data_IF_858090136465
#
_entry.id   IF_858090136465
#
_cell.length_a   1.000
_cell.length_b   1.000
_cell.length_c   1.000
_cell.angle_alpha   90.00
_cell.angle_beta   90.00
_cell.angle_gamma   90.00
#
_symmetry.space_group_name_H-M   'P 1'
#
loop_
_entity.id
_entity.type
_entity.pdbx_description
1 polymer ?
#
# COMPACT_ATOMS: atom_id res chain seq x y z
N UNK A 1 10.67 -27.21 -21.47
CA UNK A 1 9.65 -25.81 -21.62
C UNK A 1 9.35 -24.84 -21.21
N UNK A 2 9.26 -23.44 -20.95
CA UNK A 2 8.67 -22.76 -20.05
C UNK A 2 7.22 -22.62 -19.97
N UNK A 3 6.27 -22.68 -19.21
CA UNK A 3 5.27 -22.63 -19.44
C UNK A 3 4.35 -21.61 -19.66
N UNK A 4 3.36 -21.47 -20.36
CA UNK A 4 2.59 -20.01 -20.91
C UNK A 4 0.97 -19.81 -20.34
N UNK A 5 1.32 -18.64 -19.54
CA UNK A 5 -0.02 -18.33 -18.22
C UNK A 5 -0.73 -17.38 -19.21
N UNK A 6 -2.16 -17.69 -19.32
CA UNK A 6 -3.08 -16.52 -19.94
C UNK A 6 -3.70 -15.44 -19.03
N UNK A 7 -3.39 -14.17 -19.31
CA UNK A 7 -3.86 -13.14 -18.31
C UNK A 7 -5.18 -13.63 -17.26
N UNK A 8 -6.27 -14.48 -17.75
CA UNK A 8 -6.96 -15.19 -16.63
C UNK A 8 -6.65 -16.06 -15.64
N UNK A 9 -5.32 -16.88 -16.01
CA UNK A 9 -4.60 -17.61 -14.81
C UNK A 9 -3.76 -16.42 -13.95
N UNK A 10 -3.21 -15.93 -14.45
CA UNK A 10 -2.47 -14.00 -13.70
C UNK A 10 -3.66 -13.72 -12.92
N UNK A 11 -4.70 -13.36 -13.48
CA UNK A 11 -5.26 -12.94 -12.79
C UNK A 11 -5.79 -13.70 -11.18
N UNK A 12 -6.23 -14.99 -11.60
CA UNK A 12 -6.39 -16.12 -10.50
C UNK A 12 -5.35 -16.06 -9.18
N UNK A 13 -4.12 -16.54 -9.78
CA UNK A 13 -3.00 -16.05 -9.21
C UNK A 13 -2.91 -14.99 -8.28
N UNK A 14 -2.65 -14.19 -8.75
CA UNK A 14 -2.91 -12.57 -8.09
C UNK A 14 -3.91 -12.73 -7.00
N UNK A 15 -5.45 -13.01 -6.97
CA UNK A 15 -6.21 -12.77 -6.15
C UNK A 15 -6.07 -13.55 -5.05
N UNK A 16 -5.94 -15.00 -5.32
CA UNK A 16 -5.67 -16.03 -4.05
C UNK A 16 -4.27 -15.48 -3.25
N UNK A 17 -3.40 -15.00 -3.72
CA UNK A 17 -2.23 -14.54 -3.20
C UNK A 17 -2.69 -13.28 -2.37
N UNK A 18 -3.58 -12.83 -2.85
CA UNK A 18 -4.29 -11.08 -2.45
C UNK A 18 -5.30 -11.83 -1.36
N UNK A 19 -5.55 -12.90 -1.06
CA UNK A 19 -6.59 -13.11 -0.11
C UNK A 19 -7.77 -12.26 -0.37
N UNK A 20 -8.14 -12.55 -1.56
CA UNK A 20 -9.12 -11.64 -2.60
C UNK A 20 -10.14 -12.79 -3.25
N UNK A 21 -9.55 -14.03 -3.61
CA UNK A 21 -10.93 -15.35 -4.30
C UNK A 21 -11.56 -15.72 -2.70
N UNK A 22 -10.91 -15.77 -1.49
CA UNK A 22 -11.10 -16.46 -0.55
C UNK A 22 -11.07 -15.37 0.71
N UNK A 23 -11.60 -15.13 1.82
CA UNK A 23 -11.07 -14.35 2.68
C UNK A 23 -10.43 -15.39 4.06
N UNK A 24 -9.26 -14.96 4.23
CA UNK A 24 -8.30 -15.79 4.97
C UNK A 24 -9.14 -15.91 6.55
N UNK A 25 -9.13 -16.93 7.14
CA UNK A 25 -9.27 -16.96 8.70
C UNK A 25 -7.47 -16.92 9.48
N UNK A 26 -7.07 -15.75 9.35
CA UNK A 26 -5.65 -14.82 9.82
C UNK A 26 -5.69 -13.87 10.63
N UNK A 27 -5.26 -13.36 11.20
CA UNK A 27 -4.77 -11.90 12.08
C UNK A 27 -4.51 -10.81 10.90
N UNK A 28 -4.86 -10.10 11.15
CA UNK A 28 -4.41 -8.67 10.63
C UNK A 28 -3.08 -8.49 10.38
N UNK A 29 -2.25 -9.07 11.62
CA UNK A 29 -0.94 -9.12 11.38
C UNK A 29 -0.11 -9.87 10.34
N UNK A 30 -0.60 -10.84 10.32
CA UNK A 30 -0.25 -11.79 9.30
C UNK A 30 -0.62 -11.32 8.02
N UNK A 31 -1.30 -11.18 8.00
CA UNK A 31 -1.84 -10.10 6.47
C UNK A 31 -0.91 -9.44 6.04
N UNK A 32 -0.71 -8.32 6.86
CA UNK A 32 -0.33 -7.19 6.86
C UNK A 32 1.50 -7.59 6.38
N UNK A 33 2.21 -8.76 6.96
CA UNK A 33 3.26 -9.68 6.94
C UNK A 33 3.26 -10.23 5.75
N UNK A 34 2.33 -10.43 5.04
CA UNK A 34 2.23 -11.94 4.22
C UNK A 34 1.98 -10.52 3.28
N UNK A 35 1.69 -9.68 2.95
CA UNK A 35 1.14 -8.44 1.92
C UNK A 35 2.41 -7.71 1.58
N UNK A 36 3.06 -7.74 2.47
CA UNK A 36 4.87 -6.71 2.63
C UNK A 36 4.02 -5.49 3.16
N UNK A 37 3.30 -5.46 3.86
CA UNK A 37 2.16 -4.18 4.17
C UNK A 37 1.00 -3.47 2.93
N UNK A 38 0.74 -2.88 3.53
CA UNK A 38 -0.61 -2.14 2.58
C UNK A 38 -0.16 -0.42 2.73
N UNK A 39 -0.61 0.10 1.32
CA UNK A 39 -0.67 1.48 0.68
C UNK A 39 -1.13 1.87 1.81
N UNK A 40 -1.08 3.12 2.89
CA UNK A 40 -1.92 3.85 4.07
C UNK A 40 -1.96 5.22 3.48
N UNK A 41 -2.13 6.31 2.01
CA UNK A 41 -1.81 6.89 2.32
C UNK A 41 -3.28 8.40 2.59
N UNK A 42 -4.47 7.32 2.13
CA UNK A 42 -5.50 7.43 3.36
C UNK A 42 -5.11 6.41 4.50
N UNK A 43 -5.29 7.17 5.66
CA UNK A 43 -5.22 6.32 7.03
C UNK A 43 -6.14 5.46 7.15
N UNK A 44 -6.85 5.26 6.67
CA UNK A 44 -7.96 4.33 6.96
C UNK A 44 -7.95 3.70 5.74
N UNK A 45 -7.43 3.77 5.36
CA UNK A 45 -7.60 2.58 3.55
C UNK A 45 -7.24 1.43 3.83
N UNK A 46 -6.71 1.29 4.87
CA UNK A 46 -5.89 -0.39 5.49
C UNK A 46 -7.03 -1.15 5.98
N UNK A 47 -8.00 -0.86 6.69
CA UNK A 47 -9.34 -0.96 7.38
C UNK A 47 -9.79 -2.06 6.69
N UNK A 48 -10.66 -0.93 5.31
CA UNK A 48 -11.26 -1.57 4.44
C UNK A 48 -10.29 -2.50 3.72
N UNK A 49 -9.01 -3.03 3.41
CA UNK A 49 -8.02 -3.75 2.58
C UNK A 49 -8.00 -4.89 3.84
N UNK A 50 -8.24 -4.88 4.95
CA UNK A 50 -8.08 -6.14 5.61
C UNK A 50 -9.89 -6.62 5.83
N UNK A 51 -10.57 -6.09 6.22
CA UNK A 51 -11.91 -6.54 5.97
C UNK A 51 -12.41 -7.09 4.50
N UNK A 52 -11.87 -6.45 3.72
CA UNK A 52 -12.16 -7.43 2.34
C UNK A 52 -11.50 -8.70 2.34
N UNK A 53 -10.38 -9.13 2.79
CA UNK A 53 -9.31 -10.02 3.23
C UNK A 53 -9.79 -11.10 4.10
N UNK A 54 -10.20 -10.50 5.25
CA UNK A 54 -9.95 -11.26 6.25
C UNK A 54 -11.39 -11.80 7.07
N UNK A 55 -11.93 -13.32 7.43
CA UNK A 55 -13.29 -13.55 7.87
C UNK A 55 -13.31 -12.78 9.36
N UNK A 56 -14.28 -12.28 9.40
CA UNK A 56 -14.83 -11.29 10.97
C UNK A 56 -13.56 -10.40 11.55
N UNK A 57 -13.14 -9.67 10.14
CA UNK A 57 -12.08 -8.88 10.78
C UNK A 57 -12.94 -7.47 11.62
N UNK A 58 -12.04 -7.27 12.63
CA UNK A 58 -12.67 -6.16 13.60
C UNK A 58 -11.64 -4.94 12.87
N UNK A 59 -12.22 -3.70 13.34
CA UNK A 59 -11.35 -2.26 12.96
C UNK A 59 -10.52 -1.85 14.53
N UNK A 60 -10.72 -2.85 15.80
CA UNK A 60 -10.03 -2.78 17.03
C UNK A 60 -8.88 -3.56 17.02
N UNK A 61 -8.89 -4.84 16.15
CA UNK A 61 -7.55 -5.83 15.99
C UNK A 61 -6.76 -4.53 15.46
N UNK A 62 -6.93 -3.67 14.24
CA UNK A 62 -5.59 -3.31 13.60
C UNK A 62 -5.61 -1.64 14.34
N UNK A 63 -5.81 -1.71 14.94
CA UNK A 63 -5.85 -0.26 16.29
C UNK A 63 -5.14 -0.62 16.85
N UNK A 64 -5.46 -1.82 17.49
CA UNK A 64 -4.83 -2.64 18.91
C UNK A 64 -3.09 -2.41 18.45
N UNK A 65 -3.22 -3.28 17.38
CA UNK A 65 -1.30 -3.48 16.38
C UNK A 65 -0.91 -1.87 16.20
N UNK A 66 -1.53 -1.41 16.28
CA UNK A 66 -0.87 0.76 15.35
C UNK A 66 -0.57 1.20 17.30
N UNK A 67 -1.41 1.24 18.55
CA UNK A 67 -1.19 1.25 19.59
C UNK A 67 -0.13 0.59 20.28
N UNK A 68 -0.12 -0.96 20.10
CA UNK A 68 0.77 -1.48 20.59
C UNK A 68 2.61 -0.96 19.65
N UNK A 69 2.24 -0.81 19.22
CA UNK A 69 3.22 -0.31 18.27
C UNK A 69 3.79 -1.55 17.27
N UNK A 70 3.45 -2.73 17.03
CA UNK A 70 3.34 -3.63 16.31
C UNK A 70 3.29 -3.72 14.79
N UNK A 71 2.54 -2.43 14.31
CA UNK A 71 2.19 -2.17 12.98
C UNK A 71 2.91 -0.61 13.00
N UNK A 72 3.23 -0.05 12.01
CA UNK A 72 3.50 1.36 11.87
C UNK A 72 3.39 1.94 10.38
N UNK A 73 3.21 2.90 10.16
CA UNK A 73 3.14 3.85 8.88
C UNK A 73 4.19 4.45 8.86
N UNK A 74 4.59 4.70 7.42
CA UNK A 74 5.84 5.13 7.18
C UNK A 74 6.53 5.07 5.68
N UNK A 75 6.76 6.16 5.20
CA UNK A 75 7.45 6.15 3.93
C UNK A 75 8.29 4.72 3.59
N UNK A 76 7.49 3.77 2.70
CA UNK A 76 8.31 3.20 2.21
C UNK A 76 8.36 2.70 0.37
N UNK A 77 8.04 2.02 0.10
CA UNK A 77 7.49 1.53 -1.25
C UNK A 77 6.79 2.60 -2.49
N UNK A 78 8.29 3.16 -3.47
CA UNK A 78 7.87 4.48 -4.27
C UNK A 78 7.92 5.74 -3.32
N UNK A 79 8.36 5.57 -1.98
CA UNK A 79 8.26 6.76 -1.00
C UNK A 79 6.83 7.06 -0.77
N UNK A 80 5.92 6.39 -1.40
CA UNK A 80 4.44 6.79 -0.63
C UNK A 80 4.43 5.73 0.82
N UNK A 81 3.49 6.11 1.71
CA UNK A 81 3.35 5.73 3.02
C UNK A 81 2.56 4.83 2.88
N UNK A 82 2.95 3.69 3.74
CA UNK A 82 2.52 2.12 4.07
C UNK A 82 2.60 1.93 5.16
N UNK A 83 1.64 1.21 5.36
CA UNK A 83 1.22 0.18 7.10
C UNK A 83 1.64 -0.99 6.60
N UNK A 84 2.87 -1.01 7.91
CA UNK A 84 3.71 -2.46 7.69
C UNK A 84 3.96 -2.77 8.90
N UNK A 85 4.42 -4.18 9.49
CA UNK A 85 4.84 -4.39 10.65
C UNK A 85 5.70 -4.16 11.12
N UNK A 86 5.89 -3.83 12.26
CA UNK A 86 7.43 -2.80 12.87
C UNK A 86 8.30 -3.53 12.49
N UNK A 87 8.60 -4.87 12.90
CA UNK A 87 9.63 -5.40 12.90
C UNK A 87 10.11 -5.45 11.18
N UNK A 88 9.17 -5.54 10.56
CA UNK A 88 9.32 -5.78 8.40
C UNK A 88 10.07 -4.52 8.51
N UNK A 89 9.33 -2.84 8.99
CA UNK A 89 9.89 -1.71 8.77
C UNK A 89 11.46 -1.74 8.91
N UNK A 90 11.78 -2.40 10.23
CA UNK A 90 13.24 -2.76 10.28
C UNK A 90 14.19 -3.07 9.62
N UNK A 91 13.53 -3.83 8.37
CA UNK A 91 14.25 -4.58 7.44
C UNK A 91 14.02 -4.05 6.05
N UNK A 92 12.49 -3.44 6.03
CA UNK A 92 12.79 -2.74 4.64
C UNK A 92 13.13 -1.65 4.72
N UNK A 93 13.12 -0.86 5.35
CA UNK A 93 13.69 0.44 5.35
C UNK A 93 15.24 0.75 4.84
N UNK A 94 16.38 0.13 5.20
CA UNK A 94 17.27 0.08 4.73
C UNK A 94 17.43 -0.13 3.15
N UNK A 95 16.78 -1.45 2.51
CA UNK A 95 16.47 -1.71 1.37
C UNK A 95 15.86 -0.74 0.62
N UNK A 96 14.88 0.33 0.94
CA UNK A 96 14.42 1.12 0.08
C UNK A 96 14.61 2.37 0.70
N UNK A 97 15.55 2.82 1.51
CA UNK A 97 15.96 4.50 1.58
C UNK A 97 16.64 4.60 0.22
N UNK A 98 17.20 4.26 -0.11
CA UNK A 98 17.74 5.02 -1.64
C UNK A 98 16.45 4.96 -2.81
N UNK A 99 14.98 4.65 -2.47
CA UNK A 99 13.87 5.14 -3.50
C UNK A 99 13.59 6.53 -2.83
N UNK A 100 13.71 6.77 -1.76
CA UNK A 100 13.68 8.05 -1.25
C UNK A 100 14.33 9.13 -1.31
N UNK A 101 16.08 8.70 -1.37
CA UNK A 101 16.37 9.42 -1.54
C UNK A 101 16.50 9.99 -2.95
N UNK A 102 16.33 9.02 -3.74
CA UNK A 102 16.13 9.36 -5.34
C UNK A 102 14.94 10.12 -5.52
N UNK A 103 13.89 9.95 -4.62
CA UNK A 103 12.32 11.08 -4.96
C UNK A 103 13.08 12.23 -4.72
N UNK A 104 13.39 12.79 -3.17
CA UNK A 104 13.81 13.81 -2.89
C UNK A 104 14.75 14.60 -3.90
N UNK A 105 15.94 14.19 -4.70
CA UNK A 105 17.23 14.75 -5.16
C UNK A 105 17.05 14.95 -6.43
N UNK A 106 15.71 13.94 -7.20
CA UNK A 106 15.51 13.97 -8.74
C UNK A 106 13.94 14.30 -8.70
N UNK A 107 12.85 13.75 -7.42
CA UNK A 107 11.45 14.03 -8.14
C UNK A 107 10.93 15.03 -7.31
N UNK A 108 11.34 16.10 -6.35
CA UNK A 108 10.99 16.86 -6.16
C UNK A 108 11.36 18.22 -5.82
N UNK A 109 11.04 19.14 -5.91
CA UNK A 109 10.99 20.55 -6.30
C UNK A 109 11.73 21.15 -4.81
N UNK A 110 11.49 20.39 -3.48
CA UNK A 110 12.29 20.65 -2.01
C UNK A 110 13.81 20.24 -2.29
N UNK A 111 14.15 19.08 -2.89
CA UNK A 111 15.40 18.91 -2.94
C UNK A 111 16.20 19.36 -3.98
N UNK A 112 16.11 20.60 -4.20
CA UNK A 112 16.94 21.25 -4.87
C UNK A 112 17.42 22.78 -4.17
N UNK A 113 16.38 23.00 -3.35
CA UNK A 113 16.55 24.12 -2.22
C UNK A 113 17.32 23.67 -1.05
N UNK A 114 18.28 22.41 -0.76
CA UNK A 114 18.65 21.91 0.46
C UNK A 114 19.81 21.93 -0.10
N UNK A 115 20.96 22.89 0.55
CA UNK A 115 22.47 22.34 0.31
C UNK A 115 22.97 21.22 0.63
N UNK A 116 23.66 20.83 -0.33
CA UNK A 116 24.38 19.75 0.01
C UNK A 116 25.21 19.27 1.51
N UNK A 117 25.97 20.27 1.20
CA UNK A 117 26.79 20.59 2.18
C UNK A 117 26.23 20.30 3.84
N UNK A 118 24.77 20.50 3.96
CA UNK A 118 24.19 20.82 5.14
C UNK A 118 23.94 19.57 6.06
N UNK A 119 23.41 18.75 5.02
CA UNK A 119 22.65 17.49 4.78
C UNK A 119 23.26 16.21 6.26
N UNK A 120 24.29 16.07 6.09
CA UNK A 120 24.68 15.06 7.28
C UNK A 120 24.65 15.90 8.39
N UNK A 121 25.06 17.30 8.56
CA UNK A 121 24.26 17.90 9.93
C UNK A 121 22.52 18.19 10.44
N UNK A 122 22.15 18.18 9.20
CA UNK A 122 20.48 18.72 9.07
C UNK A 122 20.07 17.29 9.33
N UNK A 123 20.40 15.70 8.76
CA UNK A 123 19.75 15.14 9.94
C UNK A 123 19.93 14.31 11.12
N UNK A 124 21.28 14.35 11.27
CA UNK A 124 21.72 14.08 12.74
C UNK A 124 21.25 15.73 14.25
N UNK A 125 20.97 16.29 13.40
CA UNK A 125 19.96 17.20 13.73
C UNK A 125 18.28 17.00 14.48
N UNK A 126 18.28 16.63 13.15
CA UNK A 126 16.41 16.10 12.67
C UNK A 126 16.15 14.84 13.56
N UNK A 127 17.10 14.19 13.47
CA UNK A 127 17.06 12.97 14.22
C UNK A 127 17.04 12.66 15.64
N UNK A 128 18.08 13.26 16.41
CA UNK A 128 17.96 13.76 17.65
C UNK A 128 16.67 14.43 18.07
N UNK A 129 15.98 15.78 17.60
CA UNK A 129 15.20 15.95 17.71
C UNK A 129 13.94 15.14 17.66
N UNK A 130 13.57 14.37 16.95
CA UNK A 130 13.06 13.05 16.62
C UNK A 130 12.65 11.66 17.43
N UNK A 131 14.08 11.83 17.97
CA UNK A 131 14.52 10.89 19.03
C UNK A 131 13.99 11.32 20.59
N UNK A 132 13.66 12.68 20.71
CA UNK A 132 13.75 13.05 22.18
C UNK A 132 11.78 13.21 22.17
N UNK A 133 11.53 13.51 20.73
CA UNK A 133 9.79 13.78 21.38
C UNK A 133 9.13 13.38 19.72
N UNK A 134 8.14 12.83 19.50
CA UNK A 134 7.41 13.03 18.12
C UNK A 134 6.98 14.52 17.54
N UNK A 135 7.38 14.97 16.28
CA UNK A 135 7.30 15.97 16.15
C UNK A 135 5.92 16.12 14.88
N UNK A 136 5.44 17.18 14.62
CA UNK A 136 4.14 18.10 13.72
C UNK A 136 5.55 18.19 12.36
N UNK A 137 5.45 18.11 11.33
CA UNK A 137 5.92 18.93 10.28
C UNK A 137 6.26 20.68 10.53
N UNK A 138 5.72 21.01 11.14
CA UNK A 138 5.56 22.71 11.35
C UNK A 138 6.54 23.04 12.39
N UNK A 139 6.26 21.76 13.63
CA UNK A 139 7.64 22.03 14.62
C UNK A 139 8.54 21.31 14.51
N UNK A 140 9.17 20.59 13.57
CA UNK A 140 10.16 20.52 12.89
C UNK A 140 11.20 21.35 12.10
N UNK A 141 9.96 21.85 10.68
CA UNK A 141 10.40 23.30 10.53
C UNK A 141 10.82 24.49 10.80
N UNK A 142 9.97 24.82 12.31
CA UNK A 142 10.34 25.76 12.94
C UNK A 142 11.77 25.58 13.75
N UNK A 143 12.09 24.29 14.47
CA UNK A 143 13.53 23.91 15.02
C UNK A 143 14.51 23.90 14.21
N UNK A 144 14.58 23.63 12.48
CA UNK A 144 15.34 23.67 11.76
C UNK A 144 15.51 25.12 11.22
N UNK A 145 14.45 25.98 10.98
CA UNK A 145 14.61 27.77 10.77
C UNK A 145 15.22 28.12 11.98
N UNK A 146 15.40 27.91 13.05
CA UNK A 146 16.01 28.17 14.07
C UNK A 146 17.21 28.09 14.21
N UNK A 147 17.96 26.80 13.62
CA UNK A 147 19.31 26.29 13.67
C UNK A 147 20.39 27.05 12.46
N UNK A 148 18.71 27.26 11.36
CA UNK A 148 19.69 27.63 10.03
C UNK A 148 19.10 28.82 9.75
N UNK A 149 19.13 29.66 9.96
CA UNK A 149 17.50 31.02 9.97
C UNK A 149 17.81 31.51 8.31
N UNK A 150 19.08 31.20 7.09
CA UNK A 150 18.68 31.86 6.12
C UNK A 150 18.54 30.67 5.18
N UNK A 151 18.36 29.49 5.20
CA UNK A 151 17.76 28.22 4.91
C UNK A 151 16.16 27.60 4.54
N UNK A 152 15.64 27.54 3.49
CA UNK A 152 14.33 27.05 3.52
C UNK A 152 13.80 26.17 4.63
N UNK A 153 13.24 26.60 5.33
CA UNK A 153 12.94 25.38 6.88
C UNK A 153 11.64 24.70 6.02
N UNK A 154 11.34 24.57 5.31
CA UNK A 154 10.00 24.02 4.37
C UNK A 154 10.85 22.98 3.64
N UNK A 155 11.95 23.01 3.04
CA UNK A 155 12.99 22.01 2.15
C UNK A 155 13.68 21.25 3.12
N UNK A 156 14.14 21.74 3.99
CA UNK A 156 15.01 21.05 5.18
C UNK A 156 13.83 20.11 6.06
N UNK A 157 13.05 20.87 6.24
CA UNK A 157 11.72 19.56 7.32
C UNK A 157 11.38 18.67 6.08
N UNK A 158 11.16 18.79 4.75
CA UNK A 158 10.86 18.24 3.86
C UNK A 158 11.78 16.66 3.51
N UNK A 159 13.24 17.63 3.08
CA UNK A 159 14.68 16.59 3.06
C UNK A 159 14.22 15.36 4.77
N UNK A 160 14.60 16.08 5.69
CA UNK A 160 14.43 14.95 6.81
C UNK A 160 13.14 13.85 6.87
N UNK A 161 12.19 14.39 6.19
CA UNK A 161 11.21 13.36 6.14
C UNK A 161 11.24 12.22 4.80
N UNK A 162 11.77 12.42 4.13
CA UNK A 162 12.50 11.50 3.06
C UNK A 162 13.84 10.83 3.77
N UNK A 163 15.09 11.57 4.10
CA UNK A 163 16.17 10.84 4.36
C UNK A 163 16.07 9.82 5.35
N UNK A 164 14.85 10.17 6.44
CA UNK A 164 15.54 9.33 7.85
C UNK A 164 14.06 8.67 8.25
N UNK A 165 14.62 7.43 9.11
CA UNK A 165 14.06 6.29 9.31
C UNK A 165 12.91 6.83 9.99
N UNK A 166 11.82 7.46 9.71
CA UNK A 166 10.94 7.94 10.40
C UNK A 166 9.23 7.40 10.44
N UNK A 167 8.63 7.06 11.43
CA UNK A 167 7.46 6.35 11.46
C UNK A 167 6.52 7.59 11.98
N UNK A 168 4.93 7.53 11.32
CA UNK A 168 4.12 8.23 11.65
C UNK A 168 2.89 7.59 13.31
N UNK A 169 3.29 8.23 13.95
CA UNK A 169 2.69 7.99 15.30
C UNK A 169 1.31 7.80 15.18
N UNK A 170 0.49 7.44 16.49
CA UNK A 170 -0.47 7.11 17.08
C UNK A 170 -0.82 8.68 17.42
N UNK A 171 -2.53 8.78 17.74
CA UNK A 171 -3.85 8.47 16.60
C UNK A 171 -3.97 8.43 15.76
N UNK A 172 -3.25 9.02 14.81
CA UNK A 172 -3.42 9.14 13.29
C UNK A 172 -3.58 7.77 12.62
N UNK A 173 -4.49 7.17 11.91
CA UNK A 173 -4.67 5.81 11.54
C UNK A 173 -5.24 5.19 12.38
N UNK A 174 -5.59 5.61 13.91
CA UNK A 174 -6.38 4.39 14.07
C UNK A 174 -7.94 4.75 14.55
N UNK A 175 -8.90 3.90 14.20
CA UNK A 175 -9.95 4.04 13.73
C UNK A 175 -10.91 4.69 14.99
N UNK A 176 -11.73 5.40 14.09
CA UNK A 176 -12.44 6.73 14.78
C UNK A 176 -11.50 7.96 15.33
N UNK A 177 -10.40 7.98 15.27
CA UNK A 177 -9.23 9.05 15.48
C UNK A 177 -8.64 9.97 14.65
N UNK A 178 -9.02 11.15 14.61
CA UNK A 178 -7.91 12.22 13.41
C UNK A 178 -6.80 13.17 14.47
N UNK A 179 -5.81 13.16 13.79
CA UNK A 179 -4.95 13.61 14.35
C UNK A 179 -3.59 14.21 13.24
N UNK A 180 -3.34 15.83 12.76
CA UNK A 180 -2.17 15.68 11.70
C UNK A 180 -0.97 14.79 11.72
N UNK A 181 -0.31 14.88 11.16
CA UNK A 181 0.76 13.84 11.06
C UNK A 181 1.80 14.16 11.73
N UNK A 182 2.53 13.11 12.60
CA UNK A 182 3.04 13.72 13.89
C UNK A 182 4.15 12.49 13.34
N UNK A 183 5.48 12.79 13.45
CA UNK A 183 6.89 11.88 13.36
C UNK A 183 7.35 11.82 14.49
N UNK A 184 7.94 10.35 14.90
CA UNK A 184 9.11 9.85 14.84
C UNK A 184 10.33 9.11 14.83
N UNK A 185 11.29 9.26 15.67
CA UNK A 185 12.46 8.22 14.97
C UNK A 185 11.93 6.45 15.20
N UNK A 186 12.48 5.89 14.09
CA UNK A 186 11.59 4.49 14.20
C UNK A 186 12.10 3.65 14.87
N UNK A 187 13.54 4.18 15.88
CA UNK A 187 14.23 2.95 16.31
C UNK A 187 13.96 3.24 17.57
N UNK A 188 13.91 4.90 18.23
CA UNK A 188 13.11 5.23 18.98
C UNK A 188 11.77 4.52 19.58
N UNK A 189 10.78 5.01 18.61
CA UNK A 189 9.61 4.71 19.01
C UNK A 189 9.29 3.17 19.17
N UNK A 190 9.59 2.26 18.18
CA UNK A 190 9.72 0.50 18.22
C UNK A 190 10.18 -0.02 19.30
N UNK A 191 11.24 0.42 19.67
CA UNK A 191 12.33 -0.11 20.64
C UNK A 191 13.59 -0.87 20.17
N UNK A 192 13.64 -0.97 18.45
CA UNK A 192 14.55 -1.98 18.30
C UNK A 192 15.38 -0.60 17.04
N UNK A 193 16.79 -1.73 16.76
CA UNK A 193 17.09 -1.39 15.59
C UNK A 193 17.18 -1.49 14.57
N UNK A 194 17.58 -0.69 13.10
CA UNK A 194 17.27 -1.44 11.99
C UNK A 194 18.61 -2.46 11.85
N UNK A 195 17.52 -3.42 10.55
CA UNK A 195 18.64 -4.47 10.12
C UNK A 195 19.77 -4.19 9.39
N UNK A 196 20.50 -4.46 9.82
CA UNK A 196 21.83 -4.10 9.21
C UNK A 196 22.58 -5.53 8.07
N UNK A 197 21.56 -6.15 7.35
CA UNK A 197 21.69 -7.91 6.57
C UNK A 197 20.40 -7.35 5.69
N UNK A 198 19.63 -6.53 5.68
CA UNK A 198 19.18 -6.56 5.25
C UNK A 198 19.17 -6.11 3.26
N UNK A 199 18.69 -7.27 2.50
CA UNK A 199 18.65 -7.62 0.98
C UNK A 199 17.69 -7.47 0.38
N UNK A 200 17.94 -6.57 -1.13
CA UNK A 200 16.90 -6.79 -2.04
C UNK A 200 15.82 -8.24 -2.41
N UNK A 201 16.92 -9.27 -2.15
CA UNK A 201 16.90 -10.48 -2.82
C UNK A 201 15.51 -11.42 -1.77
N UNK A 202 15.48 -10.36 -0.63
CA UNK A 202 14.17 -11.60 0.21
C UNK A 202 13.32 -10.32 -0.06
N UNK A 203 13.00 -9.11 -0.03
CA UNK A 203 12.13 -8.58 -0.74
C UNK A 203 11.65 -8.78 -2.16
N UNK A 204 12.42 -9.14 -3.11
CA UNK A 204 12.15 -9.81 -4.48
C UNK A 204 10.99 -10.99 -4.04
N UNK A 205 11.44 -11.90 -3.48
CA UNK A 205 10.98 -12.98 -3.12
C UNK A 205 9.43 -13.31 -2.05
N UNK A 206 9.05 -11.61 -1.24
CA UNK A 206 8.22 -11.49 -0.71
C UNK A 206 7.27 -11.15 -1.71
N UNK A 207 7.58 -10.31 -2.60
CA UNK A 207 7.08 -9.59 -3.29
C UNK A 207 6.07 -10.73 -4.06
N UNK A 208 6.88 -11.87 -4.85
CA UNK A 208 6.56 -12.95 -5.06
C UNK A 208 5.53 -13.76 -4.94
N UNK A 209 5.36 -13.99 -3.76
CA UNK A 209 5.05 -14.38 -2.55
C UNK A 209 3.51 -13.91 -3.05
N UNK A 210 3.38 -12.92 -2.46
CA UNK A 210 1.97 -11.81 -2.91
C UNK A 210 1.05 -11.30 -3.60
N UNK A 211 2.04 -11.44 -5.05
CA UNK A 211 1.80 -10.74 -6.00
C UNK A 211 1.89 -11.33 -7.18
N UNK A 212 2.42 -12.71 -7.38
CA UNK A 212 3.57 -13.04 -8.42
C UNK A 212 2.09 -14.12 -9.00
N UNK A 213 2.61 -14.65 -10.49
CA UNK A 213 3.71 -14.58 -10.79
C UNK A 213 3.89 -13.13 -11.71
N UNK A 214 5.27 -12.99 -11.71
CA UNK A 214 5.31 -11.13 -12.13
C UNK A 214 6.73 -10.76 -12.86
N UNK A 215 6.83 -10.27 -13.66
CA UNK A 215 8.41 -10.02 -14.30
C UNK A 215 8.96 -9.03 -13.05
N UNK A 216 10.20 -8.85 -13.66
CA UNK A 216 11.59 -8.03 -13.14
C UNK A 216 10.91 -6.38 -13.03
N UNK A 217 10.30 -6.24 -13.94
CA UNK A 217 9.87 -4.18 -14.27
C UNK A 217 8.58 -4.53 -13.49
N UNK A 218 7.75 -5.16 -12.99
CA UNK A 218 6.42 -5.27 -11.81
C UNK A 218 6.95 -5.33 -10.62
N UNK A 219 7.75 -5.71 -10.27
CA UNK A 219 9.02 -5.77 -9.06
C UNK A 219 9.61 -4.41 -8.34
N UNK A 220 10.10 -3.68 -10.04
CA UNK A 220 10.63 -2.19 -9.78
C UNK A 220 9.44 -1.42 -9.78
N UNK A 221 8.51 -1.33 -10.64
CA UNK A 221 7.21 -0.31 -10.21
C UNK A 221 6.97 -0.26 -9.35
N UNK A 222 6.54 -1.78 -8.50
CA UNK A 222 5.80 -1.92 -6.82
C UNK A 222 6.79 -0.99 -6.06
N UNK A 223 8.15 -1.37 -5.84
CA UNK A 223 8.99 -1.40 -5.09
C UNK A 223 9.94 0.37 -4.94
N UNK A 224 10.07 0.74 -6.52
CA UNK A 224 10.37 1.88 -6.66
C UNK A 224 12.18 1.87 -7.09
N UNK A 225 12.59 0.20 -6.92
CA UNK A 225 13.84 -0.15 -6.71
C UNK A 225 13.79 -0.16 -8.68
N UNK A 226 15.19 -0.23 -8.22
CA UNK A 226 15.96 0.02 -9.52
C UNK A 226 17.33 -1.75 -10.29
N UNK A 227 17.55 -1.66 -11.24
CA UNK A 227 18.77 -2.73 -11.41
C UNK A 227 18.20 -4.15 -10.52
N UNK A 228 16.92 -4.68 -10.48
CA UNK A 228 16.14 -6.11 -10.17
C UNK A 228 16.47 -7.16 -10.90
N UNK A 229 16.94 -6.65 -12.08
CA UNK A 229 17.47 -8.06 -12.97
C UNK A 229 18.36 -8.85 -12.87
N UNK A 230 19.70 -8.39 -11.64
CA UNK A 230 21.02 -8.65 -11.17
C UNK A 230 20.30 -9.41 -9.68
N UNK A 231 19.02 -9.00 -9.49
CA UNK A 231 18.83 -9.86 -7.95
C UNK A 231 17.76 -10.87 -8.43
N UNK A 232 17.05 -11.14 -9.27
CA UNK A 232 16.51 -11.78 -10.33
C UNK A 232 17.37 -13.28 -10.79
N UNK A 233 18.77 -12.88 -11.41
CA UNK A 233 19.53 -13.69 -11.97
C UNK A 233 20.35 -14.41 -10.33
N UNK A 234 20.55 -13.60 -9.78
CA UNK A 234 21.27 -14.19 -8.24
C UNK A 234 20.07 -15.12 -7.48
N UNK A 235 18.65 -15.31 -7.58
CA UNK A 235 18.19 -16.17 -6.77
C UNK A 235 17.82 -17.18 -7.62
N UNK A 236 18.72 -17.85 -8.57
CA UNK A 236 18.51 -18.78 -9.10
C UNK A 236 17.32 -19.62 -9.64
N UNK A 237 17.86 -20.62 -8.60
CA UNK A 237 17.13 -21.79 -8.52
C UNK A 237 15.58 -21.40 -7.49
N UNK A 238 15.37 -20.62 -6.24
CA UNK A 238 14.61 -20.04 -5.74
C UNK A 238 13.31 -19.52 -6.29
N UNK A 239 13.31 -19.05 -7.92
CA UNK A 239 12.31 -18.74 -8.69
C UNK A 239 12.17 -19.42 -9.71
N UNK A 240 11.32 -19.99 -10.36
CA UNK A 240 10.05 -20.35 -11.00
C UNK A 240 10.44 -19.28 -12.11
N UNK A 241 10.32 -19.92 -13.49
CA UNK A 241 9.80 -18.90 -14.76
C UNK A 241 8.51 -19.25 -16.11
N UNK A 242 7.81 -18.45 -16.00
CA UNK A 242 7.04 -18.74 -16.98
C UNK A 242 6.78 -17.31 -17.89
N UNK A 243 5.97 -17.61 -18.78
CA UNK A 243 5.71 -16.48 -20.06
C UNK A 243 4.35 -16.24 -19.95
N UNK A 244 3.63 -15.20 -19.64
CA UNK A 244 2.82 -14.73 -20.08
C UNK A 244 2.26 -14.65 -21.37
N UNK A 245 1.19 -14.37 -22.23
CA UNK A 245 0.43 -14.24 -23.31
C UNK A 245 1.19 -13.33 -24.55
N UNK A 246 1.89 -12.20 -24.23
CA UNK A 246 2.90 -11.42 -24.76
C UNK A 246 4.46 -12.19 -24.77
N UNK A 247 4.57 -12.98 -24.10
CA UNK A 247 5.91 -13.87 -24.50
C UNK A 247 6.96 -13.37 -23.27
N UNK A 248 6.26 -12.17 -22.41
CA UNK A 248 7.34 -11.79 -21.12
C UNK A 248 7.60 -12.75 -19.87
N UNK A 249 8.70 -12.65 -19.86
CA UNK A 249 9.42 -13.41 -18.20
C UNK A 249 8.62 -13.08 -17.04
N UNK A 250 7.94 -14.16 -16.69
CA UNK A 250 7.59 -13.67 -15.42
C UNK A 250 7.93 -14.57 -14.54
N UNK A 251 8.46 -14.03 -13.39
CA UNK A 251 9.67 -14.91 -12.08
C UNK A 251 8.48 -15.49 -11.02
N UNK A 252 8.50 -16.41 -10.69
CA UNK A 252 7.80 -16.82 -9.36
C UNK A 252 8.52 -17.59 -8.12
N UNK A 253 7.83 -17.54 -7.03
CA UNK A 253 8.56 -18.79 -5.93
C UNK A 253 7.33 -19.96 -6.00
N UNK A 254 8.41 -21.36 -5.91
CA UNK A 254 7.69 -22.54 -5.82
C UNK A 254 6.81 -22.24 -5.11
N UNK A 255 5.56 -23.72 -5.46
CA UNK A 255 4.79 -23.67 -4.72
C UNK A 255 3.67 -22.56 -3.88
N UNK A 256 3.82 -21.50 -4.62
CA UNK A 256 2.85 -20.56 -4.31
C UNK A 256 1.43 -20.85 -4.83
N UNK A 257 0.38 -20.34 -4.50
CA UNK A 257 -1.22 -20.30 -5.26
C UNK A 257 -1.50 -20.17 -6.43
N UNK A 258 -1.65 -21.01 -7.43
CA UNK A 258 -1.87 -20.91 -8.72
C UNK A 258 -3.36 -21.74 -8.92
N UNK A 259 -4.19 -21.24 -8.46
CA UNK A 259 -5.42 -21.95 -8.91
C UNK A 259 -6.07 -21.93 -10.33
N UNK A 260 -6.67 -22.86 -10.98
CA UNK A 260 -7.14 -22.84 -12.47
C UNK A 260 -7.88 -21.18 -12.88
N UNK A 261 -8.09 -21.14 -14.07
CA UNK A 261 -9.08 -19.79 -14.63
C UNK A 261 -10.00 -19.78 -14.29
N UNK A 262 -10.84 -20.63 -14.18
CA UNK A 262 -12.05 -21.32 -14.26
C UNK A 262 -12.95 -20.87 -12.77
N UNK A 263 -11.62 -20.72 -11.79
CA UNK A 263 -12.29 -20.21 -10.72
C UNK A 263 -13.18 -19.43 -10.10
N UNK A 264 -14.44 -19.12 -10.05
CA UNK A 264 -14.79 -17.67 -9.60
C UNK A 264 -14.15 -16.87 -9.12
N UNK A 265 -14.46 -15.69 -9.06
CA UNK A 265 -13.75 -14.79 -8.05
C UNK A 265 -14.85 -14.00 -7.91
N UNK A 266 -15.29 -13.98 -6.34
CA UNK A 266 -16.48 -12.93 -5.51
C UNK A 266 -16.19 -11.98 -5.72
N UNK A 267 -17.34 -11.19 -5.96
CA UNK A 267 -17.53 -9.56 -5.39
C UNK A 267 -16.38 -9.06 -4.22
N UNK A 268 -15.31 -8.00 -5.00
CA UNK A 268 -14.79 -7.50 -3.60
C UNK A 268 -14.68 -5.64 -4.03
N UNK A 269 -14.77 -5.67 -2.87
CA UNK A 269 -14.90 -3.97 -2.45
C UNK A 269 -13.17 -3.74 -2.18
N UNK A 270 -12.38 -3.08 -2.84
CA UNK A 270 -10.97 -2.28 -2.31
C UNK A 270 -11.00 -1.31 -2.10
N UNK A 271 -9.93 -0.35 -1.01
CA UNK A 271 -10.05 0.80 -0.79
C UNK A 271 -8.80 1.72 -1.85
N UNK A 272 -9.06 2.89 -1.78
CA UNK A 272 -8.21 4.01 -2.40
C UNK A 272 -6.83 3.29 -2.32
N UNK A 273 -6.10 3.61 -3.39
CA UNK A 273 -5.00 3.10 -3.44
C UNK A 273 -4.78 1.25 -2.91
N UNK A 274 -5.34 0.10 -3.15
CA UNK A 274 -4.99 -0.94 -2.78
C UNK A 274 -3.54 -1.24 -3.63
N UNK A 275 -3.10 -2.22 -2.85
CA UNK A 275 -2.08 -2.86 -3.60
C UNK A 275 -2.20 -3.63 -4.82
N UNK A 276 -3.18 -4.43 -5.12
CA UNK A 276 -3.82 -4.79 -5.93
C UNK A 276 -3.75 -4.01 -7.30
N UNK A 277 -3.92 -3.00 -7.52
CA UNK A 277 -4.29 -1.71 -8.67
C UNK A 277 -2.49 -1.41 -8.58
N UNK A 278 -2.08 -1.18 -7.95
CA UNK A 278 -0.17 -0.69 -7.69
C UNK A 278 0.80 -1.74 -7.76
N UNK A 279 0.46 -2.74 -8.07
CA UNK A 279 1.61 -3.84 -7.84
C UNK A 279 2.25 -4.34 -9.29
N UNK A 280 1.91 -3.76 -10.15
CA UNK A 280 2.11 -4.54 -11.57
C UNK A 280 2.44 -2.97 -12.42
N UNK A 281 3.37 -3.22 -13.26
CA UNK A 281 3.44 -2.56 -14.28
C UNK A 281 2.53 -2.53 -15.53
N UNK A 282 2.07 -3.99 -15.95
CA UNK A 282 1.16 -4.56 -16.77
C UNK A 282 -0.26 -4.78 -15.81
N UNK A 283 -1.00 -4.24 -15.55
CA UNK A 283 -2.02 -4.34 -14.70
C UNK A 283 -3.84 -5.01 -15.66
N UNK A 284 -3.26 -5.10 -16.44
CA UNK A 284 -4.08 -6.19 -17.58
C UNK A 284 -4.83 -7.19 -16.87
N UNK A 285 -4.64 -7.67 -15.88
CA UNK A 285 -4.67 -9.08 -15.05
C UNK A 285 -6.00 -8.61 -14.44
N UNK A 286 -6.06 -7.23 -13.95
CA UNK A 286 -6.99 -6.95 -13.13
C UNK A 286 -7.91 -5.79 -13.38
N UNK A 287 -6.94 -4.62 -14.34
CA UNK A 287 -7.44 -3.61 -15.00
C UNK A 287 -7.60 -3.70 -16.43
N UNK A 288 -9.19 -3.54 -16.88
CA UNK A 288 -9.43 -3.40 -18.09
C UNK A 288 -8.21 -2.25 -19.07
N UNK A 289 -8.08 -2.85 -20.45
CA UNK A 289 -6.93 -2.14 -21.36
C UNK A 289 -6.77 -0.30 -20.89
N UNK A 290 -8.61 -0.24 -21.39
CA UNK A 290 -9.14 1.13 -21.60
C UNK A 290 -9.01 1.87 -20.48
N UNK A 291 -8.77 1.93 -19.39
CA UNK A 291 -8.82 2.10 -18.36
C UNK A 291 -7.48 2.76 -17.18
N UNK A 292 -7.17 3.71 -16.94
CA UNK A 292 -6.19 4.17 -16.11
C UNK A 292 -6.97 3.97 -14.87
N UNK A 293 -5.09 4.15 -14.14
CA UNK A 293 -5.40 3.67 -12.37
C UNK A 293 -5.55 5.21 -12.28
N UNK A 294 -6.39 5.94 -11.34
CA UNK A 294 -5.80 7.66 -11.41
C UNK A 294 -4.66 7.38 -10.22
N UNK A 295 -3.34 7.66 -10.17
CA UNK A 295 -2.72 7.54 -8.97
C UNK A 295 -2.15 9.21 -8.45
N UNK A 296 -3.00 10.08 -8.66
CA UNK A 296 -2.61 11.07 -8.00
C UNK A 296 -3.94 11.80 -7.08
N UNK A 297 -4.08 12.16 -5.93
CA UNK A 297 -4.96 13.33 -5.38
C UNK A 297 -5.43 13.82 -6.37
N UNK A 298 -6.54 14.03 -6.73
CA UNK A 298 -6.78 15.24 -7.51
C UNK A 298 -7.71 14.97 -8.88
N UNK A 299 -7.40 13.52 -9.59
CA UNK A 299 -7.73 13.29 -10.34
C UNK A 299 -8.97 11.93 -10.37
N UNK A 300 -9.79 12.27 -9.78
CA UNK A 300 -10.76 11.45 -8.86
C UNK A 300 -10.46 10.01 -7.95
N UNK A 301 -9.49 10.08 -7.58
CA UNK A 301 -8.47 9.04 -6.48
C UNK A 301 -8.61 8.66 -5.92
N UNK A 302 -9.79 9.35 -4.92
CA UNK A 302 -10.55 8.98 -3.90
C UNK A 302 -11.47 8.36 -3.68
N UNK A 303 -11.36 7.51 -4.48
CA UNK A 303 -12.92 6.16 -4.90
C UNK A 303 -11.85 5.18 -4.66
N UNK A 304 -13.16 3.99 -3.95
CA UNK A 304 -12.52 2.56 -4.04
C UNK A 304 -12.88 2.15 -5.32
N UNK A 305 -12.43 0.77 -4.97
CA UNK A 305 -12.60 0.14 -6.52
C UNK A 305 -13.60 -1.48 -6.21
N UNK A 306 -14.60 -1.41 -7.26
CA UNK A 306 -15.25 -2.98 -7.10
C UNK A 306 -14.47 -3.77 -7.70
N UNK A 307 -14.01 -4.81 -7.46
CA UNK A 307 -14.12 -6.34 -8.35
C UNK A 307 -15.09 -6.82 -9.00
N UNK A 308 -15.38 -6.84 -9.60
CA UNK A 308 -16.54 -8.25 -10.17
C UNK A 308 -15.88 -9.32 -11.21
N UNK A 309 -16.00 -10.64 -10.77
CA UNK A 309 -15.22 -11.75 -11.21
C UNK A 309 -13.28 -11.40 -11.23
N UNK A 310 -12.91 -10.58 -10.63
CA UNK A 310 -11.36 -10.41 -10.37
C UNK A 310 -11.20 -8.97 -11.34
N UNK A 311 -12.07 -8.40 -11.31
CA UNK A 311 -11.79 -7.07 -12.50
C UNK A 311 -12.23 -6.05 -12.20
N UNK A 312 -11.59 -4.94 -11.89
CA UNK A 312 -12.43 -3.22 -11.86
C UNK A 312 -13.58 -3.05 -12.61
N UNK A 313 -14.50 -3.05 -12.36
CA UNK A 313 -15.77 -3.26 -12.70
C UNK A 313 -16.45 -1.50 -12.65
N UNK A 314 -16.31 -1.31 -11.27
CA UNK A 314 -16.85 -0.07 -10.80
C UNK A 314 -16.18 0.70 -9.76
N UNK A 315 -16.13 2.05 -9.71
CA UNK A 315 -16.08 3.07 -8.04
C UNK A 315 -17.00 2.62 -7.14
N UNK A 316 -16.09 3.26 -5.84
CA UNK A 316 -17.12 3.44 -4.92
C UNK A 316 -16.85 4.35 -3.77
N UNK A 317 -17.50 4.94 -3.46
CA UNK A 317 -17.23 5.59 -2.34
C UNK A 317 -18.45 6.01 -1.19
N UNK A 318 -18.30 6.20 0.13
CA UNK A 318 -19.28 6.53 1.69
C UNK A 318 -19.23 8.10 1.40
N UNK A 319 -20.77 8.29 1.19
CA UNK A 319 -21.42 9.49 1.31
C UNK A 319 -22.24 10.06 2.36
N UNK A 320 -21.69 11.20 2.89
CA UNK A 320 -22.32 11.43 4.36
C UNK A 320 -23.76 12.05 3.96
N UNK A 321 -24.88 11.46 4.41
CA UNK A 321 -26.44 12.34 4.19
C UNK A 321 -26.65 12.42 5.36
N UNK A 322 -26.66 13.32 6.39
CA UNK A 322 -27.04 13.65 7.54
C UNK A 322 -26.39 12.83 8.90
N UNK A 323 -27.40 12.19 9.35
CA UNK A 323 -27.12 11.29 10.49
C UNK A 323 -26.96 9.92 9.72
N UNK A 324 -27.17 9.94 8.33
CA UNK A 324 -26.60 8.67 7.54
C UNK A 324 -25.73 8.69 6.72
N UNK A 325 -25.36 7.42 6.02
CA UNK A 325 -24.42 7.62 5.23
C UNK A 325 -24.84 6.28 3.85
N UNK A 326 -24.78 6.86 2.75
CA UNK A 326 -24.78 6.19 1.43
C UNK A 326 -23.67 5.45 0.74
N UNK A 327 -23.82 4.21 0.33
CA UNK A 327 -22.59 3.89 -0.88
C UNK A 327 -23.30 3.99 -2.31
N UNK A 328 -22.29 5.22 -2.66
CA UNK A 328 -22.09 5.35 -3.69
C UNK A 328 -21.62 4.33 -5.08
N UNK A 329 -21.73 3.53 -5.70
CA UNK A 329 -21.14 2.56 -6.43
C UNK A 329 -21.21 3.11 -8.28
N UNK A 330 -20.32 3.96 -8.67
CA UNK A 330 -20.09 4.04 -10.34
C UNK A 330 -19.75 3.04 -10.97
N UNK A 331 -20.46 2.35 -11.66
CA UNK A 331 -20.35 0.70 -12.59
C UNK A 331 -19.82 1.58 -13.74
N UNK A 332 -18.83 0.63 -14.72
CA UNK A 332 -18.27 1.47 -15.66
C UNK A 332 -18.82 1.12 -17.23
N UNK A 333 -19.95 0.16 -16.80
CA UNK A 333 -20.32 -0.52 -17.57
C UNK A 333 -21.77 -0.72 -17.27
N UNK A 334 -23.05 -0.69 -17.64
CA UNK A 334 -24.21 -1.91 -17.23
C UNK A 334 -23.68 -3.76 -16.39
N UNK A 335 -24.40 -4.05 -15.17
CA UNK A 335 -24.03 -4.75 -14.65
C UNK A 335 -24.77 -5.91 -15.07
N UNK A 336 -24.28 -7.18 -15.33
CA UNK A 336 -25.53 -8.15 -15.41
C UNK A 336 -26.24 -8.42 -14.34
N UNK A 337 -27.82 -8.82 -14.25
CA UNK A 337 -28.34 -8.71 -12.77
C UNK A 337 -28.07 -9.28 -12.15
N UNK A 338 -27.41 -10.44 -12.32
CA UNK A 338 -26.70 -11.26 -11.10
C UNK A 338 -25.90 -10.66 -10.77
N UNK A 339 -24.88 -9.88 -11.17
CA UNK A 339 -23.78 -9.07 -10.51
C UNK A 339 -24.14 -7.50 -9.82
N UNK A 340 -24.93 -7.32 -10.04
CA UNK A 340 -26.13 -6.13 -9.88
C UNK A 340 -26.11 -6.84 -8.16
N UNK A 341 -26.83 -7.64 -7.75
CA UNK A 341 -27.46 -7.83 -6.70
C UNK A 341 -26.33 -8.73 -5.92
N UNK A 342 -25.32 -8.91 -6.09
CA UNK A 342 -24.26 -9.61 -5.53
C UNK A 342 -23.20 -8.25 -5.39
N UNK A 343 -23.44 -7.41 -6.03
CA UNK A 343 -22.61 -5.68 -5.84
C UNK A 343 -23.15 -5.03 -4.81
N UNK A 344 -24.67 -5.69 -4.37
CA UNK A 344 -25.33 -4.55 -3.32
C UNK A 344 -25.55 -4.91 -2.30
N UNK A 345 -25.35 -6.70 -2.01
CA UNK A 345 -25.09 -7.43 -1.06
C UNK A 345 -24.06 -7.53 -0.32
N UNK A 346 -22.72 -6.87 -1.33
CA UNK A 346 -21.45 -6.75 -0.48
C UNK A 346 -21.36 -5.56 0.01
N UNK A 347 -22.01 -4.19 -0.54
CA UNK A 347 -21.73 -3.35 -0.22
C UNK A 347 -22.37 -2.87 0.88
N UNK A 348 -23.93 -3.68 1.36
CA UNK A 348 -24.58 -3.66 2.28
C UNK A 348 -23.58 -3.87 3.71
N UNK A 349 -22.51 -4.93 3.51
CA UNK A 349 -21.63 -5.25 4.46
C UNK A 349 -20.88 -4.37 4.77
N UNK A 350 -20.17 -3.56 3.58
CA UNK A 350 -18.91 -2.58 3.62
C UNK A 350 -19.19 -1.74 4.75
N UNK A 351 -20.80 -1.25 4.11
CA UNK A 351 -21.60 0.09 4.58
C UNK A 351 -21.56 -0.01 6.31
N UNK A 352 -22.27 -1.13 6.54
CA UNK A 352 -22.40 -2.16 8.08
C UNK A 352 -20.62 -1.90 8.67
N UNK A 353 -20.24 -2.27 7.76
CA UNK A 353 -18.68 -2.32 8.78
C UNK A 353 -18.03 -0.93 8.98
N UNK A 354 -18.13 -0.04 7.88
CA UNK A 354 -17.89 1.06 8.05
C UNK A 354 -18.38 2.19 8.72
N UNK A 355 -19.58 2.28 8.72
CA UNK A 355 -20.43 3.05 9.24
C UNK A 355 -20.92 2.28 10.78
N UNK A 356 -20.33 1.59 11.53
CA UNK A 356 -21.26 0.74 12.85
C UNK A 356 -21.31 1.55 13.90
N UNK A 357 -20.94 2.92 13.75
CA UNK A 357 -21.81 3.93 14.82
C UNK A 357 -22.66 4.72 14.32
N UNK A 358 -22.89 4.42 13.06
CA UNK A 358 -24.06 5.46 12.31
C UNK A 358 -24.70 4.66 11.75
N UNK A 359 -26.43 5.35 11.46
CA UNK A 359 -27.29 4.39 10.73
C UNK A 359 -27.29 4.12 9.39
N UNK A 360 -27.02 2.85 8.83
CA UNK A 360 -26.59 2.62 6.99
C UNK A 360 -27.72 3.28 6.46
N UNK A 361 -27.42 4.03 5.01
CA UNK A 361 -28.08 4.17 4.47
C UNK A 361 -28.18 3.09 3.14
N UNK A 362 -28.69 4.17 2.11
CA UNK A 362 -29.06 2.95 0.92
C UNK A 362 -27.55 3.10 0.12
N UNK A 363 -27.84 1.98 -0.96
CA UNK A 363 -26.66 1.63 -1.97
C UNK A 363 -27.30 1.82 -3.02
N UNK A 364 -26.32 2.93 -3.76
CA UNK A 364 -26.62 3.54 -5.07
C UNK A 364 -26.02 3.52 -5.80
N UNK A 365 -26.61 2.26 -7.24
CA UNK A 365 -25.97 2.04 -8.27
C UNK A 365 -25.93 2.77 -9.40
N UNK A 366 -24.87 3.73 -9.84
CA UNK A 366 -25.28 4.52 -11.27
C UNK A 366 -23.90 3.86 -12.24
N UNK A 367 -24.75 4.56 -13.65
CA UNK A 367 -24.08 3.87 -14.75
C UNK A 367 -23.74 5.12 -15.75
N UNK A 368 -22.28 5.87 -16.16
CA UNK A 368 -22.17 6.89 -16.77
C UNK A 368 -22.81 7.40 -17.86
#
# INVERSE_FOLDING_TARGET
MIDRLTTRQLNRATLARQLLLERADCSAEQVLQHLVGMQSQAPLAPYVGLWTRVVNFRADELSALMIERRAVRASLMRATIHLVIAADFLDLWPVLAPVSERGLWTGSPFGRRVPREIVDDLLAFAQNLLAEAPRTRAELRRLLGQRWPKLDADAMAYAAQYLLPIVQVTPRGVWGRTKAPTWADAESWIGSRMSTGAAPDDLVLRYLGAFGPASVQDVQVWSGLTRLSEVADRLGSRVRRFRDEAGRVLLDVPDAPSPSADVPAPIRFLPEYDNLLLSHANRTRVVPESRIVPLWPGNGGNRGTVLVDGFWRANWGIVPDGERAHLEIEAFQPLPRRHGAAVAAEGERLLAFAMAEARPGDIRISVP
#
